data_IF_436165765801
#
_entry.id   IF_436165765801
#
_cell.length_a   1.000
_cell.length_b   1.000
_cell.length_c   1.000
_cell.angle_alpha   90.00
_cell.angle_beta   90.00
_cell.angle_gamma   90.00
#
_symmetry.space_group_name_H-M   'P 1'
#
loop_
_entity.id
_entity.type
_entity.pdbx_description
1 polymer ?
#
# COMPACT_ATOMS: atom_id res chain seq x y z
N UNK A 1 -2.11 -32.22 -7.07
CA UNK A 1 -2.11 -31.17 -6.47
C UNK A 1 -2.15 -29.84 -6.91
N UNK A 2 -3.91 -29.35 -7.20
CA UNK A 2 -3.67 -27.86 -8.17
C UNK A 2 -3.47 -26.61 -7.29
N UNK A 3 -2.68 -26.15 -6.99
CA UNK A 3 -2.39 -24.89 -6.23
C UNK A 3 -3.27 -23.95 -7.01
N UNK A 4 -4.41 -23.40 -6.86
CA UNK A 4 -5.01 -22.62 -7.36
C UNK A 4 -4.65 -21.08 -7.24
N UNK A 5 -3.55 -20.63 -8.46
CA UNK A 5 -2.95 -19.67 -8.49
C UNK A 5 -4.27 -18.54 -8.49
N UNK A 6 -4.80 -18.15 -7.61
CA UNK A 6 -5.48 -16.82 -7.97
C UNK A 6 -4.85 -15.66 -8.57
N UNK A 7 -5.50 -15.96 -9.70
CA UNK A 7 -4.81 -14.37 -10.65
C UNK A 7 -5.04 -13.17 -9.74
N UNK A 8 -4.42 -13.02 -8.60
CA UNK A 8 -4.34 -12.02 -8.47
C UNK A 8 -2.85 -10.82 -8.85
N UNK A 9 -3.67 -9.56 -9.66
CA UNK A 9 -2.80 -8.81 -10.05
C UNK A 9 -1.97 -7.80 -9.30
N UNK A 10 -0.91 -8.14 -9.18
CA UNK A 10 -0.05 -7.28 -8.54
C UNK A 10 1.15 -6.40 -9.62
N UNK A 11 0.96 -5.09 -8.34
CA UNK A 11 1.72 -4.05 -9.07
C UNK A 11 2.48 -3.36 -8.36
N UNK A 12 3.47 -2.77 -8.77
CA UNK A 12 4.65 -2.06 -7.92
C UNK A 12 4.37 -0.62 -8.26
N UNK A 13 4.24 0.15 -7.08
CA UNK A 13 3.96 1.47 -7.45
C UNK A 13 5.16 2.25 -6.26
N UNK A 14 5.14 3.79 -6.70
CA UNK A 14 6.29 4.55 -5.59
C UNK A 14 5.39 5.01 -4.70
N UNK A 15 5.99 5.28 -3.44
CA UNK A 15 5.16 5.79 -2.21
C UNK A 15 5.52 7.13 -2.10
N UNK A 16 4.85 8.20 -2.40
CA UNK A 16 5.04 9.41 -2.60
C UNK A 16 4.43 10.30 -1.58
N UNK A 17 3.99 9.63 -1.06
CA UNK A 17 3.27 10.27 0.65
C UNK A 17 2.62 9.53 1.59
N UNK A 18 2.14 9.73 2.84
CA UNK A 18 1.46 8.82 3.64
C UNK A 18 0.55 10.36 4.23
N UNK A 19 -1.02 9.38 4.45
CA UNK A 19 -1.86 10.17 5.09
C UNK A 19 -2.31 9.29 6.57
N UNK A 20 -3.00 9.43 7.59
CA UNK A 20 -3.53 9.45 8.22
C UNK A 20 -5.41 8.59 7.80
N UNK A 21 -5.51 7.64 8.58
CA UNK A 21 -6.91 7.13 8.59
C UNK A 21 -7.88 8.04 8.90
N UNK A 22 -9.02 8.57 8.82
CA UNK A 22 -10.26 9.05 9.44
C UNK A 22 -11.19 8.39 10.36
N UNK A 23 -11.75 8.77 11.32
CA UNK A 23 -12.88 8.04 12.11
C UNK A 23 -12.83 6.58 13.08
N UNK A 24 -12.72 5.72 12.43
CA UNK A 24 -12.69 4.45 13.07
C UNK A 24 -11.11 3.67 12.33
N UNK A 25 -10.54 4.13 11.18
CA UNK A 25 -9.35 3.94 10.83
C UNK A 25 -8.52 5.00 11.62
N UNK A 26 -8.86 5.50 12.73
CA UNK A 26 -7.72 6.63 13.47
C UNK A 26 -6.48 5.94 14.11
N UNK A 27 -5.45 6.98 13.24
CA UNK A 27 -4.29 5.92 13.65
C UNK A 27 -3.29 4.77 12.36
N UNK A 28 -4.34 4.07 11.95
CA UNK A 28 -3.91 3.61 10.54
C UNK A 28 -3.41 4.33 9.77
N UNK A 29 -1.89 3.71 9.30
CA UNK A 29 -1.08 4.65 8.29
C UNK A 29 -2.34 4.13 6.27
N UNK A 30 -2.14 5.45 5.74
CA UNK A 30 -2.47 5.08 4.37
C UNK A 30 -1.55 5.55 3.38
N UNK A 31 -1.01 5.00 2.67
CA UNK A 31 -0.26 5.46 1.83
C UNK A 31 -0.66 5.99 0.48
N UNK A 32 0.19 7.47 0.21
CA UNK A 32 -0.34 7.68 -1.50
C UNK A 32 0.74 7.71 -2.58
N UNK A 33 0.16 6.40 -3.31
CA UNK A 33 1.02 6.03 -4.47
C UNK A 33 1.44 6.62 -5.45
N UNK A 34 2.08 7.07 -6.21
CA UNK A 34 1.79 7.41 -7.19
C UNK A 34 2.27 5.93 -8.78
N UNK A 35 1.29 5.79 -9.35
CA UNK A 35 1.65 5.28 -10.54
C UNK A 35 2.76 5.76 -12.11
N UNK A 36 3.49 4.76 -12.67
CA UNK A 36 4.33 5.22 -13.91
C UNK A 36 3.45 6.18 -14.56
N UNK A 37 2.44 6.76 -14.70
CA UNK A 37 1.33 7.36 -15.78
C UNK A 37 1.07 8.78 -14.84
N UNK A 38 1.91 9.09 -13.54
CA UNK A 38 1.67 10.25 -12.42
C UNK A 38 0.16 10.16 -12.03
N UNK A 39 -0.15 9.13 -11.95
CA UNK A 39 -1.48 9.02 -11.45
C UNK A 39 -1.18 8.71 -9.92
N UNK A 40 -1.84 9.88 -8.65
CA UNK A 40 -1.42 9.27 -7.37
C UNK A 40 -3.19 8.49 -6.48
N UNK A 41 -3.02 7.82 -5.92
CA UNK A 41 -4.31 6.66 -5.25
C UNK A 41 -3.54 6.71 -3.81
N UNK A 42 -4.60 6.18 -2.85
CA UNK A 42 -3.95 6.12 -1.51
C UNK A 42 -4.50 4.86 -1.69
N UNK A 43 -3.74 4.00 -0.95
CA UNK A 43 -3.53 2.87 -0.61
C UNK A 43 -3.36 1.89 0.84
N UNK A 44 -3.99 1.26 1.58
CA UNK A 44 -3.47 0.75 2.81
C UNK A 44 -3.07 -0.79 2.78
N UNK A 45 -2.42 -1.26 4.16
CA UNK A 45 -1.55 -2.39 3.96
C UNK A 45 -2.07 -3.35 4.23
N UNK A 46 -2.35 -4.73 3.79
CA UNK A 46 -2.59 -5.81 3.77
C UNK A 46 -2.89 -5.92 5.38
N UNK A 47 -3.67 -6.42 6.21
CA UNK A 47 -3.73 -6.72 7.52
C UNK A 47 -4.98 -6.02 8.14
N UNK A 48 -4.46 -5.79 9.66
CA UNK A 48 -5.21 -5.59 10.26
C UNK A 48 -5.34 -4.01 10.91
N UNK A 49 -6.20 -3.43 11.56
CA UNK A 49 -6.11 -1.95 12.52
C UNK A 49 -4.70 -2.01 12.83
N UNK A 50 -4.29 -3.01 13.75
CA UNK A 50 -3.59 -2.56 14.83
C UNK A 50 -1.71 -3.13 13.91
N UNK A 51 -2.16 -4.00 13.00
CA UNK A 51 -0.60 -4.17 12.15
C UNK A 51 -0.53 -2.66 11.19
N UNK A 52 -1.74 -1.78 10.92
CA UNK A 52 -1.49 -0.47 9.91
C UNK A 52 -1.14 0.51 11.01
N UNK A 53 -1.14 0.49 12.20
CA UNK A 53 -0.65 1.69 13.34
C UNK A 53 0.63 1.93 13.30
N UNK A 54 1.37 0.40 13.30
CA UNK A 54 2.72 0.54 13.85
C UNK A 54 3.45 0.97 12.16
N UNK A 55 2.96 0.91 11.40
CA UNK A 55 3.61 1.54 9.47
C UNK A 55 3.27 2.78 10.09
N UNK A 56 2.20 3.15 10.58
CA UNK A 56 1.63 5.13 10.59
C UNK A 56 2.56 5.69 11.61
N UNK A 57 2.96 4.92 12.86
CA UNK A 57 4.35 5.28 13.80
C UNK A 57 5.54 5.16 13.17
N UNK A 58 5.91 4.32 12.74
CA UNK A 58 7.24 4.72 11.76
C UNK A 58 7.34 5.64 11.08
N UNK A 59 6.37 5.88 9.94
CA UNK A 59 5.80 6.87 8.86
C UNK A 59 6.35 8.29 9.56
N UNK A 60 5.29 8.26 10.73
CA UNK A 60 5.16 9.48 11.48
C UNK A 60 6.52 10.07 11.90
N UNK A 61 7.04 9.22 12.35
CA UNK A 61 8.82 9.29 12.82
C UNK A 61 9.56 9.62 12.02
N UNK A 62 9.80 8.76 11.11
CA UNK A 62 10.78 9.14 10.10
C UNK A 62 10.30 8.68 8.36
N UNK A 63 9.38 8.87 7.92
CA UNK A 63 8.65 8.77 6.68
C UNK A 63 9.98 9.24 5.49
N UNK A 64 10.52 10.20 5.38
CA UNK A 64 11.72 9.95 4.31
C UNK A 64 12.36 8.52 3.75
N UNK A 65 13.12 8.21 5.18
CA UNK A 65 14.03 7.17 5.19
C UNK A 65 13.49 5.75 5.15
N UNK A 66 12.26 5.57 5.99
CA UNK A 66 11.52 4.45 5.36
C UNK A 66 10.84 4.32 4.28
N UNK A 67 9.80 5.28 3.37
CA UNK A 67 8.85 4.60 2.76
C UNK A 67 8.70 5.68 1.57
N UNK A 68 9.45 6.97 1.96
CA UNK A 68 9.32 7.41 0.61
C UNK A 68 9.84 6.92 -0.80
N UNK A 69 9.72 7.46 -1.64
CA UNK A 69 10.15 6.64 -3.30
C UNK A 69 11.00 5.04 -2.86
N UNK A 70 10.53 4.59 -1.87
CA UNK A 70 10.18 3.26 -2.06
C UNK A 70 8.87 2.53 -3.21
N UNK A 71 9.27 1.50 -3.51
CA UNK A 71 8.28 0.36 -4.16
C UNK A 71 7.66 -0.07 -3.26
N UNK A 72 6.21 -0.44 -3.42
CA UNK A 72 5.00 -1.08 -2.81
C UNK A 72 4.39 -1.97 -3.63
N UNK A 73 4.58 -3.09 -2.98
CA UNK A 73 3.60 -3.98 -3.82
C UNK A 73 1.95 -3.91 -3.31
N UNK A 74 1.37 -3.37 -4.58
CA UNK A 74 -0.14 -3.28 -4.25
C UNK A 74 -0.91 -4.96 -5.17
N UNK A 75 -1.72 -5.68 -4.39
CA UNK A 75 -2.50 -6.43 -4.81
C UNK A 75 -3.87 -5.89 -4.78
N UNK A 76 -4.66 -5.98 -6.15
CA UNK A 76 -5.56 -5.51 -6.32
C UNK A 76 -6.40 -6.35 -7.49
N UNK A 77 -7.87 -6.55 -7.69
CA UNK A 77 -8.65 -7.47 -8.18
C UNK A 77 -8.74 -7.17 -9.52
N UNK A 78 -9.26 -5.81 -10.05
CA UNK A 78 -9.45 -5.39 -11.09
C UNK A 78 -8.50 -3.80 -11.17
N UNK A 79 -8.01 -3.50 -12.94
CA UNK A 79 -7.86 -2.03 -12.55
C UNK A 79 -8.37 -1.13 -13.30
N UNK A 80 -8.82 0.05 -13.00
CA UNK A 80 -9.91 0.99 -13.70
C UNK A 80 -9.30 1.26 -14.75
N UNK A 81 -10.40 2.17 -15.91
CA UNK A 81 -10.14 2.26 -17.33
C UNK A 81 -8.94 3.56 -17.25
N UNK A 82 -8.85 3.93 -16.01
CA UNK A 82 -7.50 5.01 -16.38
C UNK A 82 -5.96 4.42 -15.48
N UNK A 83 -5.87 2.80 -15.10
CA UNK A 83 -5.10 2.14 -14.92
C UNK A 83 -4.64 2.35 -13.28
N UNK A 84 -5.39 2.56 -12.72
CA UNK A 84 -5.19 2.62 -11.42
C UNK A 84 -6.31 1.23 -10.61
N UNK A 85 -5.12 0.82 -9.58
CA UNK A 85 -5.93 -0.29 -8.81
C UNK A 85 -7.30 -0.49 -7.98
N UNK A 86 -8.00 -1.03 -8.56
CA UNK A 86 -9.33 -0.97 -7.72
C UNK A 86 -9.20 -2.33 -6.59
N UNK A 87 -9.63 -1.72 -5.71
CA UNK A 87 -9.65 -2.16 -4.14
C UNK A 87 -8.12 -2.64 -3.47
N UNK A 88 -7.09 -1.92 -4.32
CA UNK A 88 -5.50 -2.06 -4.33
C UNK A 88 -5.52 -2.46 -2.61
N UNK A 89 -4.68 -3.36 -2.05
CA UNK A 89 -3.92 -3.53 -0.78
C UNK A 89 -2.69 -3.85 -0.84
N UNK A 90 -1.69 -2.84 0.10
CA UNK A 90 0.23 -3.29 0.39
C UNK A 90 0.14 -4.55 0.82
N UNK A 91 0.71 -5.09 -0.12
CA UNK A 91 1.32 -6.71 0.49
C UNK A 91 3.20 -6.29 1.12
N UNK A 92 3.47 -5.53 0.11
CA UNK A 92 5.08 -6.11 0.40
C UNK A 92 5.66 -4.20 0.28
N UNK A 93 6.18 -3.10 1.06
CA UNK A 93 6.83 -2.28 0.98
C UNK A 93 8.57 -2.82 1.02
N UNK A 94 9.41 -2.51 -0.38
CA UNK A 94 10.21 -2.65 -0.86
C UNK A 94 10.69 -3.80 -0.28
N UNK A 95 12.22 -4.31 0.05
CA UNK A 95 12.21 -5.90 0.55
C UNK A 95 12.09 -5.46 1.98
N UNK A 96 11.64 -4.82 2.55
CA UNK A 96 12.30 -4.41 4.19
C UNK A 96 10.49 -5.11 4.44
N UNK A 97 9.57 -4.58 4.17
CA UNK A 97 8.12 -4.68 4.91
C UNK A 97 7.19 -5.46 4.27
N UNK A 98 7.27 -6.88 4.69
CA UNK A 98 6.19 -7.61 4.18
C UNK A 98 5.29 -7.96 5.26
N UNK A 99 3.81 -7.59 4.83
CA UNK A 99 1.94 -7.92 5.21
C UNK A 99 1.48 -8.88 4.70
N UNK A 100 2.02 -9.70 5.72
CA UNK A 100 1.46 -11.12 5.98
C UNK A 100 -0.50 -11.32 5.74
#
# INVERSE_FOLDING_TARGET
MVSQVEETNDAEYIIVDFAQGKGKDMGCVVFELETADGKRFCSVPNGTYDYRKDPYKQAVKDFPGKFMAKLAKVLFDNLSKDGVPLRGRIVQIGRDYNFD
#
